data_IF_978900587217
#
_entry.id   IF_978900587217
#
_cell.length_a   1.000
_cell.length_b   1.000
_cell.length_c   1.000
_cell.angle_alpha   90.00
_cell.angle_beta   90.00
_cell.angle_gamma   90.00
#
_symmetry.space_group_name_H-M   'P 1'
#
loop_
_entity.id
_entity.type
_entity.pdbx_description
1 polymer ?
#
# COMPACT_ATOMS: atom_id res chain seq x y z
N UNK A 1 47.43 -27.35 38.34
CA UNK A 1 46.55 -26.25 38.35
C UNK A 1 46.21 -25.88 36.90
N UNK A 2 45.16 -26.10 37.05
CA UNK A 2 44.29 -26.10 35.34
C UNK A 2 43.40 -24.27 35.30
N UNK A 3 43.99 -23.81 34.50
CA UNK A 3 43.53 -22.81 34.24
C UNK A 3 42.06 -22.54 33.31
N UNK A 4 40.53 -22.45 33.67
CA UNK A 4 39.00 -22.47 33.20
C UNK A 4 39.35 -21.29 32.29
N UNK A 5 39.10 -21.32 30.77
CA UNK A 5 39.12 -19.87 30.25
C UNK A 5 37.73 -19.64 29.87
N UNK A 6 36.74 -19.26 30.83
CA UNK A 6 35.59 -18.65 30.21
C UNK A 6 35.12 -17.50 28.96
N UNK A 7 34.60 -18.39 27.74
CA UNK A 7 34.43 -17.75 26.55
C UNK A 7 33.07 -16.80 27.14
N UNK A 8 33.13 -15.81 26.82
CA UNK A 8 31.83 -14.89 26.84
C UNK A 8 31.43 -14.75 25.72
N UNK A 9 30.51 -15.10 25.66
CA UNK A 9 30.09 -15.36 24.43
C UNK A 9 28.58 -13.61 23.91
N UNK A 10 28.95 -13.33 23.38
CA UNK A 10 28.37 -11.89 23.11
C UNK A 10 27.16 -12.23 21.99
N UNK A 11 25.84 -12.17 23.19
CA UNK A 11 24.64 -12.36 22.07
C UNK A 11 24.88 -10.84 21.69
N UNK A 12 24.48 -10.85 20.44
CA UNK A 12 23.72 -9.87 19.85
C UNK A 12 22.62 -9.49 19.57
N UNK A 13 21.98 -9.18 20.86
CA UNK A 13 20.54 -8.40 20.48
C UNK A 13 20.47 -7.64 19.76
N UNK A 14 20.13 -7.82 18.51
CA UNK A 14 20.03 -6.66 17.28
C UNK A 14 18.32 -6.46 18.06
N UNK A 15 18.34 -5.23 18.49
CA UNK A 15 17.52 -4.13 18.43
C UNK A 15 15.77 -4.45 17.38
N UNK A 16 15.02 -5.24 17.81
CA UNK A 16 13.40 -4.66 17.27
C UNK A 16 12.78 -3.63 18.22
N UNK A 17 13.17 -3.08 18.95
CA UNK A 17 12.75 -1.89 19.53
C UNK A 17 11.92 -1.36 18.76
N UNK A 18 12.16 -0.44 17.80
CA UNK A 18 10.91 0.44 16.95
C UNK A 18 10.14 -0.48 16.52
N UNK A 19 9.93 -1.76 16.26
CA UNK A 19 9.24 -2.46 15.75
C UNK A 19 7.95 -2.82 16.78
N UNK A 20 8.45 -3.40 18.27
CA UNK A 20 7.28 -3.55 19.01
C UNK A 20 6.69 -2.81 19.82
N UNK A 21 7.72 -1.18 19.86
CA UNK A 21 6.93 -0.16 20.23
C UNK A 21 5.47 0.11 19.04
N UNK A 22 5.75 0.34 18.10
CA UNK A 22 4.99 0.69 17.23
C UNK A 22 3.68 -0.47 16.84
N UNK A 23 3.88 -1.66 17.22
CA UNK A 23 2.67 -2.54 17.48
C UNK A 23 1.77 -2.67 18.91
N UNK A 24 2.93 -2.68 19.74
CA UNK A 24 2.35 -2.55 21.10
C UNK A 24 1.08 -0.81 21.06
N UNK A 25 1.87 0.25 20.31
CA UNK A 25 0.41 1.11 20.22
C UNK A 25 -0.59 0.74 19.46
N UNK A 26 -0.17 -0.73 18.24
CA UNK A 26 -0.62 -0.43 17.60
C UNK A 26 -2.26 -1.77 18.37
N UNK A 27 -1.58 -2.16 19.12
CA UNK A 27 -2.45 -3.17 20.00
C UNK A 27 -3.83 -2.37 20.97
N UNK A 28 -3.15 -1.23 21.37
CA UNK A 28 -4.04 -0.62 22.47
C UNK A 28 -5.00 -0.03 22.08
N UNK A 29 -5.21 0.31 20.68
CA UNK A 29 -6.08 1.58 20.36
C UNK A 29 -6.93 0.96 18.90
N UNK A 30 -6.10 -0.53 17.86
CA UNK A 30 -6.51 0.20 16.41
C UNK A 30 -7.04 -1.28 16.36
N UNK A 31 -8.40 -1.43 17.57
CA UNK A 31 -8.85 -2.78 16.77
C UNK A 31 -9.80 -2.16 16.66
N UNK A 32 -10.24 -1.54 16.01
CA UNK A 32 -11.87 -1.01 15.77
C UNK A 32 -12.13 -1.67 14.45
N UNK A 33 -12.80 -2.81 14.19
CA UNK A 33 -13.38 -3.10 13.28
C UNK A 33 -14.47 -2.48 12.47
N UNK A 34 -14.79 -1.66 11.57
CA UNK A 34 -15.73 -0.94 11.13
C UNK A 34 -15.65 0.64 10.55
N UNK A 35 -16.09 0.96 9.61
CA UNK A 35 -15.99 2.79 9.20
C UNK A 35 -15.95 3.51 10.39
N UNK A 36 -17.19 3.52 11.33
CA UNK A 36 -17.34 4.55 12.29
C UNK A 36 -16.51 4.58 13.34
N UNK A 37 -15.01 3.10 13.65
CA UNK A 37 -14.51 3.03 14.54
C UNK A 37 -13.14 3.46 14.09
N UNK A 38 -12.85 3.09 12.36
CA UNK A 38 -11.77 3.92 11.99
C UNK A 38 -11.46 5.56 11.96
N UNK A 39 -13.07 6.21 11.39
CA UNK A 39 -13.33 7.42 11.94
C UNK A 39 -12.76 8.45 13.18
N UNK A 40 -13.41 7.55 13.94
CA UNK A 40 -13.76 7.62 15.60
C UNK A 40 -12.15 7.31 16.32
N UNK A 41 -11.18 6.65 15.67
CA UNK A 41 -9.59 6.00 16.67
C UNK A 41 -8.87 7.57 16.97
N UNK A 42 -8.39 7.56 17.72
CA UNK A 42 -7.61 8.03 18.47
C UNK A 42 -5.96 8.10 17.84
N UNK A 43 -5.30 9.06 16.87
CA UNK A 43 -4.62 8.37 15.97
C UNK A 43 -3.33 9.51 16.64
N UNK A 44 -2.31 8.69 16.76
CA UNK A 44 -1.21 9.35 17.39
C UNK A 44 -0.49 10.05 15.93
N UNK A 45 -0.07 11.11 15.97
CA UNK A 45 0.76 12.16 14.93
C UNK A 45 2.04 11.74 14.46
N UNK A 46 2.57 11.03 15.39
CA UNK A 46 4.04 10.59 15.39
C UNK A 46 4.07 9.28 14.26
N UNK A 47 3.06 8.88 14.22
CA UNK A 47 2.93 7.60 12.96
C UNK A 47 2.02 7.92 12.01
N UNK A 48 2.39 7.48 10.91
CA UNK A 48 1.46 7.67 9.59
C UNK A 48 0.26 6.27 9.75
N UNK A 49 -0.94 6.23 9.07
CA UNK A 49 -1.65 5.11 8.87
C UNK A 49 -2.56 5.81 7.52
N UNK A 50 -2.81 4.08 7.11
CA UNK A 50 -3.28 3.91 5.59
C UNK A 50 -4.36 3.15 5.95
N UNK A 51 -5.79 3.63 5.52
CA UNK A 51 -6.82 3.30 5.58
C UNK A 51 -7.07 2.33 4.55
N UNK A 52 -7.61 1.11 5.12
CA UNK A 52 -7.64 -0.17 3.82
C UNK A 52 -8.76 -0.34 3.58
N UNK A 53 -9.64 -0.54 2.63
CA UNK A 53 -10.83 -1.35 2.57
C UNK A 53 -11.19 -2.15 1.43
N UNK A 54 -11.83 -2.98 1.85
CA UNK A 54 -12.23 -4.17 0.99
C UNK A 54 -13.64 -4.57 1.41
N UNK A 55 -14.14 -5.02 -0.25
CA UNK A 55 -15.66 -5.06 -0.56
C UNK A 55 -16.25 -6.23 -0.10
N UNK A 56 -17.13 -6.32 1.45
CA UNK A 56 -17.58 -7.04 1.73
C UNK A 56 -16.67 -7.46 3.24
N UNK A 57 -15.79 -6.77 3.28
CA UNK A 57 -15.17 -6.57 5.09
C UNK A 57 -14.90 -5.10 5.49
N UNK A 58 -14.91 -5.51 6.82
CA UNK A 58 -14.80 -3.67 7.74
C UNK A 58 -13.41 -3.70 7.63
N UNK A 59 -13.57 -2.13 7.43
CA UNK A 59 -12.06 -1.26 7.16
C UNK A 59 -11.07 -1.13 7.87
N UNK A 60 -9.93 -1.36 7.70
CA UNK A 60 -8.90 -1.61 8.71
C UNK A 60 -8.00 -0.50 8.39
N UNK A 61 -7.22 0.21 9.49
CA UNK A 61 -5.59 0.96 9.93
C UNK A 61 -4.56 0.06 9.39
N UNK A 62 -4.08 0.34 8.74
CA UNK A 62 -2.51 0.17 8.80
C UNK A 62 -1.73 1.27 9.58
N UNK A 63 -0.75 0.96 10.07
CA UNK A 63 0.21 1.62 10.25
C UNK A 63 2.04 1.52 9.74
N UNK A 64 2.20 2.61 8.90
CA UNK A 64 3.87 2.62 8.18
C UNK A 64 4.76 2.12 9.14
N UNK A 65 5.62 1.08 9.45
CA UNK A 65 6.24 0.08 10.21
C UNK A 65 8.08 1.04 9.42
N UNK A 66 8.16 1.16 8.53
CA UNK A 66 9.61 1.01 7.96
C UNK A 66 8.90 1.73 6.44
N UNK A 67 10.24 2.09 5.81
CA UNK A 67 9.84 2.56 4.13
C UNK A 67 11.95 1.70 4.05
N UNK A 68 11.45 1.23 2.79
CA UNK A 68 13.04 0.16 2.23
C UNK A 68 13.72 0.48 1.64
N UNK A 69 14.62 1.09 1.27
CA UNK A 69 15.37 1.69 0.04
C UNK A 69 15.26 1.05 -0.96
N UNK A 70 15.16 1.70 -2.06
CA UNK A 70 15.03 0.80 -2.91
C UNK A 70 15.16 1.24 -4.47
N UNK A 71 16.04 1.23 -5.84
CA UNK A 71 16.63 1.70 -6.42
C UNK A 71 15.63 2.36 -7.13
N UNK A 72 14.48 1.95 -7.55
CA UNK A 72 13.41 2.16 -8.32
C UNK A 72 12.22 2.85 -7.36
N UNK A 73 12.33 3.72 -6.56
CA UNK A 73 11.98 4.28 -5.50
C UNK A 73 11.57 3.58 -4.71
N UNK A 74 11.41 3.72 -3.27
CA UNK A 74 11.23 3.40 -1.90
C UNK A 74 9.95 2.77 -1.57
N UNK A 75 9.95 1.61 -0.68
CA UNK A 75 9.00 1.05 -0.63
C UNK A 75 8.69 0.83 1.17
N UNK A 76 6.81 1.67 1.06
CA UNK A 76 6.85 1.59 2.16
C UNK A 76 5.82 0.37 2.51
N UNK A 77 6.12 0.07 3.74
CA UNK A 77 5.80 -1.04 4.32
C UNK A 77 4.95 -1.32 5.66
N UNK A 78 3.51 -1.55 5.40
CA UNK A 78 2.43 -1.53 5.76
C UNK A 78 1.95 -2.07 7.15
N UNK A 79 1.68 -2.53 7.67
CA UNK A 79 1.24 -3.72 8.78
C UNK A 79 -0.17 -3.10 9.86
N UNK A 80 -0.61 -4.31 9.60
CA UNK A 80 -2.40 -4.27 10.24
C UNK A 80 -2.10 -4.56 11.83
N UNK A 81 -3.60 -4.51 12.88
CA UNK A 81 -3.07 -5.19 13.63
C UNK A 81 -3.04 -6.69 14.28
N UNK A 82 -3.55 -7.26 12.80
CA UNK A 82 -4.24 -8.77 13.10
C UNK A 82 -3.11 -9.84 11.81
N UNK A 83 -2.24 -8.79 11.87
CA UNK A 83 -0.54 -9.25 11.11
C UNK A 83 -0.52 -9.15 9.50
N UNK A 84 -1.64 -8.52 8.89
CA UNK A 84 -1.81 -8.33 7.39
C UNK A 84 -0.39 -7.31 7.09
N UNK A 85 0.41 -7.77 6.25
CA UNK A 85 1.18 -6.50 5.79
C UNK A 85 0.73 -6.19 4.17
N UNK A 86 1.23 -4.74 3.89
CA UNK A 86 1.25 -4.53 2.51
C UNK A 86 2.02 -3.79 2.18
N UNK A 87 2.99 -4.13 1.25
CA UNK A 87 4.34 -3.28 0.68
C UNK A 87 3.87 -2.32 -0.71
N UNK A 88 4.13 -1.36 -0.73
CA UNK A 88 3.84 -0.27 -1.36
C UNK A 88 4.60 0.75 -2.03
N UNK A 89 4.74 0.92 -3.37
CA UNK A 89 6.30 1.45 -4.52
C UNK A 89 5.45 2.32 -5.20
N UNK A 90 5.30 3.82 -4.94
CA UNK A 90 5.10 5.00 -5.65
C UNK A 90 3.50 4.84 -5.75
N UNK A 91 2.82 4.13 -4.88
CA UNK A 91 1.65 4.04 -4.44
C UNK A 91 1.05 2.88 -5.15
N UNK A 92 1.78 2.00 -6.21
CA UNK A 92 1.50 0.31 -6.25
C UNK A 92 1.87 -0.49 -5.57
N UNK A 93 0.94 -1.45 -4.89
CA UNK A 93 0.87 -2.57 -4.21
C UNK A 93 2.77 -3.51 -5.19
N UNK A 94 2.96 -3.68 -4.66
CA UNK A 94 4.74 -4.57 -4.76
C UNK A 94 4.57 -5.44 -4.16
N UNK A 95 4.19 -5.98 -2.79
CA UNK A 95 3.74 -7.53 -2.32
C UNK A 95 2.46 -7.12 -1.33
N UNK A 96 2.17 -8.36 -1.28
CA UNK A 96 0.94 -8.44 0.62
C UNK A 96 1.51 -9.73 0.87
N UNK A 97 0.79 -9.87 2.21
CA UNK A 97 1.35 -11.01 3.16
C UNK A 97 -0.30 -11.13 4.24
N UNK A 98 -0.63 -11.94 4.15
CA UNK A 98 -1.37 -12.10 5.17
C UNK A 98 -3.26 -12.37 4.51
N UNK A 99 -3.13 -12.11 3.34
CA UNK A 99 -4.45 -11.50 3.04
C UNK A 99 -4.71 -13.17 2.40
N UNK A 100 -6.60 -13.44 1.83
CA UNK A 100 -7.03 -14.46 1.46
C UNK A 100 -6.41 -14.88 -0.20
N UNK A 101 -5.74 -13.79 -0.32
CA UNK A 101 -5.23 -13.84 -1.59
C UNK A 101 -4.32 -12.78 -1.62
N UNK A 102 -2.29 -13.29 -2.22
CA UNK A 102 -1.68 -12.77 -1.35
C UNK A 102 -0.52 -12.17 -2.86
N UNK A 103 0.08 -10.95 -3.52
CA UNK A 103 1.06 -10.68 -4.36
C UNK A 103 2.37 -11.05 -3.45
N UNK A 104 3.25 -11.75 -3.35
CA UNK A 104 4.39 -12.10 -2.36
C UNK A 104 5.22 -11.43 -3.30
N UNK A 105 5.39 -10.97 -4.35
CA UNK A 105 6.13 -10.42 -5.06
C UNK A 105 5.90 -9.41 -6.51
N UNK A 106 5.47 -8.55 -6.80
CA UNK A 106 5.68 -7.51 -7.91
C UNK A 106 6.99 -6.95 -8.12
N UNK A 107 7.97 -7.27 -9.53
CA UNK A 107 8.86 -7.13 -10.11
C UNK A 107 8.50 -6.34 -11.24
N UNK A 108 9.45 -5.26 -11.46
CA UNK A 108 9.04 -4.33 -12.58
C UNK A 108 10.98 -4.27 -13.29
N UNK A 109 11.13 -4.84 -14.61
CA UNK A 109 11.46 -4.80 -15.44
C UNK A 109 12.23 -3.70 -16.00
N UNK A 110 11.69 -2.76 -15.59
CA UNK A 110 12.24 -0.72 -16.04
C UNK A 110 11.34 -0.29 -15.02
N UNK A 111 11.70 1.02 -14.45
CA UNK A 111 11.21 1.49 -13.26
C UNK A 111 9.44 2.50 -14.06
N UNK A 112 8.04 1.98 -13.39
CA UNK A 112 7.43 3.09 -14.08
C UNK A 112 6.97 3.78 -13.97
N UNK A 113 6.48 5.02 -14.90
CA UNK A 113 6.09 6.32 -15.17
C UNK A 113 5.96 6.94 -13.68
N UNK A 114 7.11 7.90 -13.65
CA UNK A 114 6.65 9.00 -12.46
C UNK A 114 5.63 9.27 -12.90
N UNK A 115 4.51 9.76 -11.65
CA UNK A 115 2.93 10.00 -12.18
C UNK A 115 2.87 11.30 -12.74
N UNK A 116 4.16 12.17 -12.31
CA UNK A 116 4.08 13.82 -13.02
C UNK A 116 4.69 13.76 -14.44
N UNK A 117 5.06 12.53 -15.38
CA UNK A 117 5.97 12.53 -16.56
C UNK A 117 4.62 11.41 -17.11
N UNK A 118 3.16 10.91 -17.05
CA UNK A 118 2.42 10.49 -17.79
C UNK A 118 1.98 11.31 -18.76
N UNK A 119 2.31 11.12 -19.81
CA UNK A 119 1.81 11.92 -21.09
C UNK A 119 0.09 12.10 -21.13
N UNK A 120 -0.81 12.71 -21.60
CA UNK A 120 -2.46 12.43 -21.96
C UNK A 120 -2.51 11.12 -23.05
N UNK A 121 -1.63 10.65 -23.71
CA UNK A 121 -2.11 9.60 -24.32
C UNK A 121 -1.59 8.24 -23.64
N UNK A 122 -0.91 8.42 -22.35
CA UNK A 122 -0.28 6.83 -21.40
C UNK A 122 0.98 6.90 -21.62
N UNK A 123 1.26 6.06 -21.32
CA UNK A 123 2.77 5.26 -21.14
C UNK A 123 2.75 4.02 -20.60
N UNK A 124 3.14 2.79 -21.37
CA UNK A 124 3.15 2.04 -21.34
C UNK A 124 4.48 0.92 -20.27
N UNK A 125 4.08 0.09 -19.35
CA UNK A 125 5.14 -0.59 -18.71
C UNK A 125 4.77 -2.10 -17.98
N UNK A 126 5.72 -3.09 -18.22
CA UNK A 126 5.44 -4.22 -17.63
C UNK A 126 5.93 -3.90 -16.20
N UNK A 127 4.63 -5.60 -15.57
CA UNK A 127 5.58 -5.95 -14.12
C UNK A 127 5.04 -7.92 -14.57
N UNK A 128 5.99 -8.10 -13.22
CA UNK A 128 5.70 -9.99 -13.04
C UNK A 128 5.59 -9.52 -11.80
N UNK A 129 4.05 -10.61 -11.93
CA UNK A 129 3.58 -11.17 -9.89
C UNK A 129 4.08 -12.59 -9.57
N UNK A 130 4.35 -12.68 -8.58
CA UNK A 130 4.20 -14.45 -8.00
C UNK A 130 2.75 -13.63 -6.77
N UNK A 131 1.90 -14.93 -7.23
CA UNK A 131 0.70 -15.48 -6.29
C UNK A 131 0.19 -16.46 -5.62
N UNK A 132 -0.19 -15.65 -4.18
CA UNK A 132 -0.83 -17.71 -3.11
C UNK A 132 -2.26 -17.30 -2.98
N UNK A 133 -2.73 -17.97 -2.60
CA UNK A 133 -2.14 -19.65 -2.32
C UNK A 133 -1.97 -20.67 -3.45
N UNK A 134 -2.39 -20.71 -4.80
CA UNK A 134 -2.26 -21.12 -5.91
C UNK A 134 -0.77 -21.44 -5.93
N UNK A 135 -0.06 -20.69 -5.54
CA UNK A 135 1.44 -20.69 -5.91
C UNK A 135 1.83 -20.30 -7.74
N UNK A 136 0.77 -19.71 -8.10
CA UNK A 136 1.51 -18.60 -9.37
C UNK A 136 2.42 -18.07 -9.67
N UNK A 137 3.70 -18.36 -10.79
CA UNK A 137 4.89 -17.28 -10.88
C UNK A 137 4.96 -16.84 -11.76
N UNK A 138 5.69 -15.60 -11.46
CA UNK A 138 6.08 -14.69 -13.04
C UNK A 138 4.66 -14.34 -13.90
N UNK A 139 3.57 -14.78 -13.41
CA UNK A 139 2.55 -13.67 -13.91
C UNK A 139 3.46 -12.55 -14.62
N UNK A 140 2.79 -12.49 -16.06
CA UNK A 140 3.28 -11.07 -16.72
C UNK A 140 2.02 -10.29 -17.33
N UNK A 141 2.28 -9.01 -16.81
CA UNK A 141 0.93 -8.14 -17.53
C UNK A 141 1.85 -6.78 -18.04
N UNK A 142 1.06 -6.47 -19.28
CA UNK A 142 0.94 -5.37 -20.02
C UNK A 142 0.28 -4.27 -19.56
N UNK A 143 0.75 -2.77 -19.17
CA UNK A 143 0.24 -2.07 -18.32
C UNK A 143 0.05 -0.86 -18.97
N UNK A 144 -0.57 -0.21 -19.32
CA UNK A 144 -1.02 1.07 -19.60
C UNK A 144 -1.27 2.00 -19.33
N UNK A 145 -0.81 2.64 -18.14
CA UNK A 145 -1.13 4.17 -17.56
C UNK A 145 -1.54 5.66 -18.48
N UNK A 146 -2.69 5.80 -17.84
CA UNK A 146 -2.73 6.81 -18.67
C UNK A 146 -3.70 8.00 -17.38
N UNK A 147 -3.27 9.51 -17.94
CA UNK A 147 -4.49 10.37 -17.31
C UNK A 147 -5.88 10.14 -16.90
N UNK A 148 -6.53 10.19 -15.97
CA UNK A 148 -7.81 10.19 -15.75
C UNK A 148 -8.82 11.26 -14.97
N UNK A 149 -9.68 11.82 -15.94
CA UNK A 149 -10.57 13.13 -15.41
C UNK A 149 -10.96 13.05 -14.24
N UNK A 150 -11.61 11.71 -13.77
CA UNK A 150 -12.59 11.37 -12.89
C UNK A 150 -11.97 9.91 -12.51
N UNK A 151 -11.86 9.87 -10.85
CA UNK A 151 -11.42 9.29 -10.01
C UNK A 151 -13.31 7.33 -10.35
N UNK A 152 -12.60 6.59 -10.08
CA UNK A 152 -14.16 5.78 -9.94
C UNK A 152 -14.90 5.82 -9.01
N UNK A 153 -16.03 5.35 -9.57
CA UNK A 153 -17.53 5.45 -8.19
C UNK A 153 -16.80 5.41 -6.83
N UNK A 154 -17.31 6.01 -6.09
CA UNK A 154 -16.68 6.06 -4.73
C UNK A 154 -18.08 6.15 -3.59
N UNK A 155 -17.84 5.15 -2.95
CA UNK A 155 -18.59 4.46 -1.47
C UNK A 155 -18.39 5.56 -0.08
N UNK A 156 -17.25 5.67 -0.27
CA UNK A 156 -16.80 6.10 1.12
C UNK A 156 -16.57 8.17 1.21
N UNK A 157 -17.53 8.74 1.95
CA UNK A 157 -16.94 10.15 2.40
C UNK A 157 -16.05 11.00 1.93
N UNK A 158 -14.58 10.17 2.53
CA UNK A 158 -13.46 10.76 2.17
C UNK A 158 -12.90 10.31 1.08
N UNK A 159 -13.45 9.51 0.13
CA UNK A 159 -13.38 8.96 -1.26
C UNK A 159 -14.11 10.44 -2.28
N UNK A 160 -14.94 10.62 -1.73
CA UNK A 160 -16.09 11.31 -2.38
C UNK A 160 -15.02 13.25 -2.31
N UNK A 161 -14.72 13.13 -1.07
CA UNK A 161 -14.34 14.68 -0.92
C UNK A 161 -12.34 14.89 -1.79
N UNK A 162 -11.79 13.63 -2.34
CA UNK A 162 -10.80 13.49 -3.15
C UNK A 162 -11.32 14.11 -4.85
N UNK A 163 -12.77 13.20 -4.94
CA UNK A 163 -13.06 13.05 -5.91
C UNK A 163 -12.99 14.92 -6.79
N UNK A 164 -13.25 15.07 -5.66
CA UNK A 164 -13.89 17.02 -5.61
C UNK A 164 -13.03 18.03 -5.66
N UNK A 165 -11.64 17.56 -4.98
CA UNK A 165 -10.65 18.06 -4.94
C UNK A 165 -10.26 18.66 -6.00
N UNK A 166 -9.44 19.86 -6.06
CA UNK A 166 -9.15 20.39 -7.94
C UNK A 166 -7.74 20.31 -7.46
N UNK A 167 -7.26 19.62 -6.76
CA UNK A 167 -5.31 19.57 -6.32
C UNK A 167 -5.39 18.07 -6.94
N UNK A 168 -6.38 17.33 -6.79
CA UNK A 168 -6.20 15.87 -6.95
C UNK A 168 -5.96 15.31 -8.76
N UNK A 169 -4.73 15.05 -9.01
CA UNK A 169 -4.91 14.45 -10.28
C UNK A 169 -4.86 12.54 -10.23
N UNK A 170 -5.98 12.45 -10.95
CA UNK A 170 -6.19 11.01 -11.07
C UNK A 170 -5.28 10.31 -12.50
N UNK A 171 -4.76 8.82 -12.08
CA UNK A 171 -4.65 7.94 -13.12
C UNK A 171 -5.17 6.58 -13.09
N UNK A 172 -5.08 6.09 -14.03
CA UNK A 172 -5.53 4.43 -14.59
C UNK A 172 -4.51 3.84 -14.89
N UNK A 173 -4.51 2.84 -14.21
CA UNK A 173 -3.30 1.38 -14.81
C UNK A 173 -4.76 0.75 -15.35
N UNK A 174 -4.58 0.22 -16.57
CA UNK A 174 -5.43 -0.58 -17.62
C UNK A 174 -4.07 -2.06 -17.68
N UNK A 175 -4.30 -3.46 -17.74
CA UNK A 175 -3.76 -3.97 -18.04
C UNK A 175 -4.24 -4.72 -19.53
N UNK A 176 -4.06 -4.65 -20.49
CA UNK A 176 -3.37 -4.56 -21.86
C UNK A 176 -3.65 -6.24 -22.25
N UNK A 177 -2.45 -6.98 -21.88
CA UNK A 177 -2.06 -8.32 -21.59
C UNK A 177 -1.74 -8.75 -20.29
N UNK A 178 -2.01 -9.99 -20.11
CA UNK A 178 -1.67 -10.86 -19.02
C UNK A 178 -2.11 -12.21 -19.25
N UNK A 179 -0.32 -12.88 -18.78
CA UNK A 179 -0.47 -14.52 -18.99
C UNK A 179 -1.35 -15.04 -18.34
N UNK A 180 -2.30 -14.28 -17.16
CA UNK A 180 -2.95 -14.78 -16.19
C UNK A 180 -4.80 -14.09 -16.70
N UNK A 181 -5.48 -14.27 -15.82
CA UNK A 181 -7.02 -13.69 -15.59
C UNK A 181 -6.65 -12.23 -15.89
N UNK A 182 -7.35 -11.82 -16.74
CA UNK A 182 -7.48 -10.06 -16.78
C UNK A 182 -7.89 -9.40 -15.61
N UNK A 183 -7.27 -8.64 -14.64
CA UNK A 183 -7.70 -8.08 -13.56
C UNK A 183 -8.37 -6.45 -13.62
N UNK A 184 -9.49 -6.15 -13.11
CA UNK A 184 -9.84 -4.61 -13.32
C UNK A 184 -8.94 -3.35 -13.30
N UNK A 185 -9.37 -3.03 -13.98
CA UNK A 185 -8.31 -1.29 -14.10
C UNK A 185 -8.04 -1.05 -12.51
N UNK A 186 -6.92 -0.89 -12.31
CA UNK A 186 -6.10 0.41 -11.09
C UNK A 186 -6.17 1.42 -11.07
N UNK A 187 -6.90 1.96 -9.98
CA UNK A 187 -7.39 3.76 -9.84
C UNK A 187 -6.00 4.29 -9.07
N UNK A 188 -5.54 5.74 -9.30
CA UNK A 188 -4.57 6.24 -8.44
C UNK A 188 -4.88 7.90 -8.26
N UNK A 189 -5.13 8.41 -7.42
CA UNK A 189 -4.82 9.81 -6.86
C UNK A 189 -3.76 10.53 -6.19
N UNK A 190 -3.15 10.99 -7.25
CA UNK A 190 -1.97 12.10 -6.70
C UNK A 190 -2.15 13.21 -6.72
N UNK A 191 -1.48 13.46 -5.38
CA UNK A 191 -1.77 15.14 -4.81
C UNK A 191 -0.45 14.81 -3.41
N UNK A 192 -0.72 16.06 -2.57
CA UNK A 192 0.23 16.68 -1.86
C UNK A 192 -0.25 15.92 -0.10
N UNK A 193 0.87 15.16 0.52
CA UNK A 193 0.16 14.72 1.69
C UNK A 193 1.44 15.29 2.65
N UNK A 194 1.08 15.55 3.79
CA UNK A 194 1.91 16.33 4.73
C UNK A 194 3.54 17.07 3.84
N UNK A 195 2.60 17.54 3.04
CA UNK A 195 3.96 18.59 2.30
C UNK A 195 4.60 17.87 1.26
N UNK A 196 4.62 16.03 1.01
CA UNK A 196 5.22 15.68 -0.09
C UNK A 196 4.02 15.01 -0.93
N UNK A 197 4.80 15.08 -2.53
CA UNK A 197 4.01 14.96 -3.76
C UNK A 197 3.73 12.80 -3.76
N UNK A 198 2.42 12.37 -3.47
CA UNK A 198 2.52 11.21 -3.16
C UNK A 198 1.16 10.86 -3.54
N UNK A 199 0.91 9.31 -3.48
CA UNK A 199 -0.32 8.97 -4.43
C UNK A 199 -1.01 8.27 -2.43
N UNK A 200 -2.44 9.75 -2.53
CA UNK A 200 -3.26 9.92 -1.47
C UNK A 200 -4.32 8.82 -1.93
N UNK A 201 -4.58 8.01 -2.78
CA UNK A 201 -5.28 6.70 -2.90
C UNK A 201 -4.95 6.14 -3.60
N UNK A 202 -5.42 4.99 -3.78
CA UNK A 202 -5.56 4.53 -5.06
C UNK A 202 -6.62 2.82 -4.69
N UNK A 203 -6.91 2.43 -5.48
CA UNK A 203 -8.01 0.86 -5.92
C UNK A 203 -6.81 -0.07 -6.69
N UNK A 204 -6.85 -1.06 -5.57
CA UNK A 204 -5.93 -2.23 -6.86
C UNK A 204 -6.35 -3.22 -6.69
N UNK A 205 -6.71 -4.25 -7.37
CA UNK A 205 -7.77 -5.59 -7.39
C UNK A 205 -6.27 -6.66 -7.60
N UNK A 206 -6.52 -7.66 -6.52
CA UNK A 206 -5.71 -8.54 -6.95
C UNK A 206 -5.95 -10.09 -7.28
N UNK A 207 -7.43 -9.77 -7.74
CA UNK A 207 -7.80 -10.54 -8.47
C UNK A 207 -9.08 -10.02 -9.40
N UNK A 208 -9.95 -10.71 -10.13
CA UNK A 208 -10.96 -9.98 -10.64
C UNK A 208 -12.54 -9.57 -9.43
N UNK A 209 -12.57 -9.79 -8.31
CA UNK A 209 -13.14 -9.69 -7.68
C UNK A 209 -12.69 -9.28 -5.57
N UNK A 210 -11.26 -9.52 -5.82
CA UNK A 210 -10.62 -9.08 -4.54
C UNK A 210 -9.51 -7.42 -4.85
N UNK A 211 -10.33 -6.37 -4.58
CA UNK A 211 -9.97 -5.32 -4.92
C UNK A 211 -9.67 -4.56 -3.40
N UNK A 212 -8.61 -3.77 -3.26
CA UNK A 212 -8.19 -3.27 -2.09
C UNK A 212 -7.89 -1.98 -2.47
N UNK A 213 -9.22 -0.98 -1.35
CA UNK A 213 -9.00 0.72 -1.80
C UNK A 213 -7.94 1.61 -0.59
N UNK A 214 -6.80 1.79 -0.54
CA UNK A 214 -5.99 2.05 0.25
C UNK A 214 -6.25 3.72 -0.39
N UNK A 215 -6.18 4.37 1.46
CA UNK A 215 -6.59 5.72 1.45
C UNK A 215 -5.50 6.50 2.69
N UNK A 216 -4.73 7.06 2.56
CA UNK A 216 -3.76 8.15 3.65
C UNK A 216 -4.42 8.43 4.33
N UNK A 217 -4.43 7.99 5.89
CA UNK A 217 -5.57 8.69 6.57
C UNK A 217 -4.59 9.37 8.14
N UNK A 218 -5.05 10.21 8.22
CA UNK A 218 -6.52 11.21 8.06
C UNK A 218 -6.16 11.74 6.88
N UNK A 219 -7.54 11.90 5.85
CA UNK A 219 -7.08 13.24 5.02
C UNK A 219 -7.05 13.97 5.94
N UNK A 220 -5.85 15.17 5.04
CA UNK A 220 -5.60 16.18 5.53
C UNK A 220 -7.28 17.68 5.62
N UNK A 221 -6.74 18.37 6.22
CA UNK A 221 -7.54 19.21 6.49
C UNK A 221 -7.42 20.49 5.24
N UNK A 222 -7.51 20.63 4.21
CA UNK A 222 -7.16 21.69 3.20
C UNK A 222 -6.80 20.82 1.64
N UNK A 223 -7.54 19.27 1.70
CA UNK A 223 -7.47 18.61 0.45
C UNK A 223 -9.19 18.01 -0.09
N UNK A 224 -9.71 19.21 0.83
CA UNK A 224 -11.44 19.36 0.98
C UNK A 224 -12.12 20.85 0.18
#
# INVERSE_FOLDING_TARGET
>A
LTAASCTLLWSCAAGNAPLSDALSALTAQVFASGDASVQSARLDSNYRYLRVDVDGHPSALLVLGYVDPHPQGDIEVWYSGTGEVIRIQNGRIVATSGLSLDWRAVRFPSTPPAWTAVPPQGVFYQRSRDEMPEHRYAITDSVLTTPAPLGPTFSTAGTLALAQSPTVRWFRDDILNSSAAPLPPAWFAWDTYRGQPTVVYSRQCLSATFCLQLLRWPLQEGAL
#
